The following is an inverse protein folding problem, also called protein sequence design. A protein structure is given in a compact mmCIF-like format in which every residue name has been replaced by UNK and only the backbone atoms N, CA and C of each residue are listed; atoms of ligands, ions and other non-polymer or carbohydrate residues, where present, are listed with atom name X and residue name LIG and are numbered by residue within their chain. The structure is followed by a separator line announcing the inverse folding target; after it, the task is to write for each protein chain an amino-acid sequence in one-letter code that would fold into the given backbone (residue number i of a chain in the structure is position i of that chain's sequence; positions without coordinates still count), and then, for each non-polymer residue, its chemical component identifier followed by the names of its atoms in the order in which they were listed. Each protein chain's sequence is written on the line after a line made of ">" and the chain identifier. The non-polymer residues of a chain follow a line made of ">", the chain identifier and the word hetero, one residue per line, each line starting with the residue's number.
data_IF_586397565410
#
_entry.id   IF_586397565410
#
_cell.length_a   1.000
_cell.length_b   1.000
_cell.length_c   1.000
_cell.angle_alpha   90.00
_cell.angle_beta   90.00
_cell.angle_gamma   90.00
#
_symmetry.space_group_name_H-M   'P 1'
#
loop_
_entity.id
_entity.type
_entity.pdbx_description
1 polymer ?
#
# COMPACT_ATOMS: atom_id res chain seq x y z
N UNK A 1 -17.26 13.60 17.40
CA UNK A 1 -18.07 12.24 18.42
C UNK A 1 -16.94 11.99 18.66
N UNK A 2 -17.03 11.62 20.32
CA UNK A 2 -16.14 10.94 21.03
C UNK A 2 -15.96 9.50 20.83
N UNK A 3 -17.08 9.31 20.26
CA UNK A 3 -17.44 7.76 19.71
C UNK A 3 -15.89 7.08 18.63
N UNK A 4 -15.67 8.33 17.54
CA UNK A 4 -14.77 8.78 16.60
C UNK A 4 -13.69 8.52 16.98
N UNK A 5 -12.93 8.48 18.06
CA UNK A 5 -11.61 8.93 18.49
C UNK A 5 -11.42 7.42 19.16
N UNK A 6 -12.07 6.27 19.92
CA UNK A 6 -12.00 5.35 20.51
C UNK A 6 -11.83 3.94 18.97
N UNK A 7 -12.82 4.46 17.88
CA UNK A 7 -12.86 3.65 16.45
C UNK A 7 -11.10 3.34 16.14
N UNK A 8 -10.32 4.53 16.43
CA UNK A 8 -9.31 4.21 15.49
C UNK A 8 -7.96 3.51 17.12
N UNK A 9 -8.62 2.73 17.76
CA UNK A 9 -7.73 2.26 18.79
C UNK A 9 -8.43 0.86 19.06
N UNK A 10 -9.53 0.25 17.80
CA UNK A 10 -9.57 -1.40 18.68
C UNK A 10 -8.74 -2.09 17.86
N UNK A 11 -8.39 -3.33 18.79
CA UNK A 11 -7.31 -3.97 18.81
C UNK A 11 -8.05 -5.36 18.04
N UNK A 12 -9.39 -5.78 18.76
CA UNK A 12 -9.83 -7.09 19.04
C UNK A 12 -11.43 -6.90 18.86
N UNK A 13 -12.04 -7.34 18.03
CA UNK A 13 -13.51 -7.47 17.83
C UNK A 13 -14.16 -8.75 18.30
N UNK A 14 -14.36 -9.43 19.18
CA UNK A 14 -15.09 -10.61 19.21
C UNK A 14 -16.28 -10.98 19.06
N UNK A 15 -16.70 -11.55 18.16
CA UNK A 15 -18.35 -11.79 17.66
C UNK A 15 -18.87 -13.21 18.33
N UNK A 16 -19.83 -13.14 18.76
CA UNK A 16 -20.41 -13.81 19.67
C UNK A 16 -21.44 -14.79 19.08
N UNK A 17 -21.78 -16.08 19.86
CA UNK A 17 -22.01 -16.94 18.93
C UNK A 17 -24.10 -16.25 19.64
N UNK A 18 -24.85 -16.74 18.32
CA UNK A 18 -26.77 -16.53 18.91
C UNK A 18 -27.09 -16.81 20.34
N UNK A 19 -26.68 -17.78 20.75
CA UNK A 19 -26.85 -18.39 21.68
C UNK A 19 -26.32 -17.97 23.07
N UNK A 20 -25.78 -17.09 22.79
CA UNK A 20 -25.45 -16.15 23.93
C UNK A 20 -26.17 -15.06 24.75
N UNK A 21 -26.51 -14.81 25.72
CA UNK A 21 -27.71 -13.87 26.22
C UNK A 21 -26.59 -12.72 26.30
N UNK A 22 -27.63 -11.20 26.43
CA UNK A 22 -26.92 -10.38 26.72
C UNK A 22 -26.61 -10.16 28.30
N UNK A 23 -26.89 -10.80 29.42
CA UNK A 23 -26.45 -10.89 30.73
C UNK A 23 -25.14 -11.83 30.49
N UNK A 24 -25.08 -12.59 29.90
CA UNK A 24 -23.47 -13.40 29.75
C UNK A 24 -22.43 -12.61 28.78
N UNK A 25 -22.65 -12.07 27.55
CA UNK A 25 -22.25 -11.24 26.93
C UNK A 25 -21.61 -9.97 27.85
N UNK A 26 -22.35 -9.25 29.02
CA UNK A 26 -21.75 -8.64 29.72
C UNK A 26 -20.49 -9.14 30.76
N UNK A 27 -21.24 -10.11 31.16
CA UNK A 27 -20.02 -10.96 31.73
C UNK A 27 -18.91 -11.17 31.85
N UNK A 28 -18.88 -11.99 30.56
CA UNK A 28 -17.99 -11.44 29.45
C UNK A 28 -17.17 -10.72 28.91
N UNK A 29 -17.65 -9.55 28.65
CA UNK A 29 -16.97 -8.19 28.43
C UNK A 29 -16.40 -7.87 29.97
N UNK A 30 -17.03 -7.93 31.05
CA UNK A 30 -16.74 -8.27 32.68
C UNK A 30 -15.03 -8.45 32.71
N UNK A 31 -15.35 -10.03 32.25
CA UNK A 31 -14.29 -10.90 32.46
C UNK A 31 -12.71 -10.30 31.36
N UNK A 32 -13.30 -9.85 30.61
CA UNK A 32 -12.32 -9.05 28.97
C UNK A 32 -11.86 -8.01 29.86
N UNK A 33 -12.13 -7.20 30.69
CA UNK A 33 -11.93 -5.78 30.94
C UNK A 33 -10.54 -6.15 31.64
N UNK A 34 -10.27 -7.30 32.87
CA UNK A 34 -9.42 -7.29 33.45
C UNK A 34 -8.35 -8.20 33.40
N UNK A 35 -8.66 -8.52 32.04
CA UNK A 35 -7.03 -9.05 31.16
C UNK A 35 -5.86 -8.28 30.98
N UNK A 36 -4.93 -8.42 31.04
CA UNK A 36 -3.67 -7.90 30.82
C UNK A 36 -3.52 -7.32 29.71
N UNK A 37 -3.49 -6.24 29.69
CA UNK A 37 -3.06 -5.19 27.96
C UNK A 37 -4.41 -4.33 27.51
N UNK A 38 -5.44 -4.86 28.08
CA UNK A 38 -6.60 -4.51 27.34
C UNK A 38 -7.08 -2.94 28.14
N UNK A 39 -6.98 -1.96 27.61
CA UNK A 39 -7.73 -1.00 27.85
C UNK A 39 -8.92 -0.61 28.70
N UNK A 40 -10.09 -0.74 27.13
CA UNK A 40 -11.44 -0.50 27.70
C UNK A 40 -12.05 -1.96 26.67
N UNK A 41 -13.18 -2.22 26.66
CA UNK A 41 -14.13 -2.84 26.53
C UNK A 41 -15.73 -2.50 26.59
N UNK A 42 -16.05 -2.18 25.21
CA UNK A 42 -17.61 -2.31 24.39
C UNK A 42 -18.28 -3.38 24.10
N UNK A 43 -19.38 -3.53 24.49
CA UNK A 43 -19.94 -4.37 24.03
C UNK A 43 -21.21 -4.11 22.55
N UNK A 44 -21.45 -4.43 21.69
CA UNK A 44 -22.21 -3.97 20.44
C UNK A 44 -23.30 -4.93 20.63
N UNK A 45 -24.54 -4.35 20.92
CA UNK A 45 -25.54 -5.34 20.80
C UNK A 45 -25.70 -5.32 19.12
N UNK A 46 -27.02 -6.87 18.68
CA UNK A 46 -27.39 -6.37 17.22
C UNK A 46 -27.92 -5.22 16.43
N UNK A 47 -28.58 -4.54 17.22
CA UNK A 47 -29.24 -3.70 16.87
C UNK A 47 -28.55 -2.40 16.85
N UNK A 48 -27.49 -2.14 17.34
CA UNK A 48 -26.28 -1.08 17.67
C UNK A 48 -25.28 -1.45 16.32
N UNK A 49 -25.00 -2.58 16.01
CA UNK A 49 -24.15 -2.87 15.15
C UNK A 49 -24.67 -2.67 13.65
N UNK A 50 -26.18 -3.06 13.52
CA UNK A 50 -26.67 -2.54 12.05
C UNK A 50 -26.94 -1.18 12.33
N UNK A 51 -27.34 -0.37 13.25
CA UNK A 51 -27.02 1.27 13.22
C UNK A 51 -25.47 1.61 12.82
N UNK A 52 -24.08 1.09 13.22
CA UNK A 52 -23.15 1.50 12.71
C UNK A 52 -23.17 0.78 11.60
N UNK A 53 -23.38 -0.22 11.17
CA UNK A 53 -23.13 -0.67 9.35
C UNK A 53 -23.86 0.37 8.44
N UNK A 54 -25.09 0.79 8.43
CA UNK A 54 -25.52 1.83 7.84
C UNK A 54 -25.12 3.01 8.35
N UNK A 55 -24.75 3.96 8.98
CA UNK A 55 -24.21 4.57 9.02
C UNK A 55 -22.25 4.70 8.36
N UNK A 56 -21.75 3.62 8.49
CA UNK A 56 -20.50 3.98 7.72
C UNK A 56 -20.31 3.18 6.17
N UNK A 57 -21.55 2.38 6.27
CA UNK A 57 -21.43 2.23 4.78
C UNK A 57 -22.86 2.56 4.08
N UNK A 58 -22.85 3.92 3.92
CA UNK A 58 -24.52 3.92 3.29
C UNK A 58 -24.82 3.22 1.92
N UNK A 59 -23.70 3.20 1.11
CA UNK A 59 -23.45 2.88 -0.61
C UNK A 59 -24.65 1.32 -0.35
N UNK A 60 -23.89 0.73 0.80
CA UNK A 60 -24.09 -1.19 1.11
C UNK A 60 -25.72 -0.95 2.05
N UNK A 61 -26.34 -0.23 2.81
CA UNK A 61 -27.15 -0.16 3.95
C UNK A 61 -28.51 -1.02 3.51
N UNK A 62 -28.57 -0.94 1.47
CA UNK A 62 -29.50 -1.99 1.37
C UNK A 62 -29.08 -3.17 1.16
N UNK A 63 -27.57 -3.60 0.91
CA UNK A 63 -27.34 -5.06 1.17
C UNK A 63 -28.51 -6.10 2.02
N UNK A 64 -28.41 -5.05 3.40
CA UNK A 64 -28.97 -5.84 4.52
C UNK A 64 -30.37 -5.85 4.31
N UNK A 65 -31.22 -5.24 3.81
CA UNK A 65 -32.72 -5.43 3.34
C UNK A 65 -32.62 -6.60 2.08
N UNK A 66 -31.82 -6.32 1.30
CA UNK A 66 -31.58 -7.89 0.66
C UNK A 66 -31.51 -9.02 1.33
N UNK A 67 -30.57 -9.23 2.22
CA UNK A 67 -30.76 -10.22 3.17
C UNK A 67 -31.95 -10.92 3.96
N UNK A 68 -33.01 -10.19 4.17
CA UNK A 68 -34.35 -10.10 4.76
C UNK A 68 -34.00 -9.96 6.34
N UNK A 69 -35.62 -10.24 6.88
CA UNK A 69 -35.50 -10.11 8.15
C UNK A 69 -34.97 -11.08 9.19
N UNK A 70 -34.66 -12.05 8.47
CA UNK A 70 -34.19 -13.17 9.41
C UNK A 70 -32.52 -13.17 9.86
N UNK A 71 -32.21 -11.95 9.17
CA UNK A 71 -30.62 -11.58 9.26
C UNK A 71 -30.20 -11.02 9.57
N UNK A 72 -30.03 -11.36 11.18
CA UNK A 72 -29.41 -10.41 12.47
C UNK A 72 -27.90 -10.18 11.93
N UNK A 73 -27.54 -9.33 13.05
CA UNK A 73 -25.71 -9.05 13.22
C UNK A 73 -25.11 -9.73 14.22
N UNK A 74 -24.23 -10.14 14.15
CA UNK A 74 -24.43 -11.22 15.64
C UNK A 74 -23.72 -10.16 16.38
N UNK A 75 -23.99 -10.25 17.53
CA UNK A 75 -23.29 -9.64 19.19
C UNK A 75 -21.84 -9.20 18.71
N UNK A 76 -21.52 -8.27 19.33
CA UNK A 76 -19.44 -8.07 19.06
C UNK A 76 -19.23 -7.39 20.33
N UNK A 77 -18.37 -7.83 21.02
CA UNK A 77 -17.47 -7.37 21.89
C UNK A 77 -16.45 -6.66 21.49
N UNK A 78 -15.81 -5.22 21.70
CA UNK A 78 -14.97 -4.39 21.02
C UNK A 78 -14.07 -4.40 22.22
N UNK A 79 -12.52 -4.87 21.50
CA UNK A 79 -11.48 -4.87 22.90
C UNK A 79 -10.41 -3.83 22.57
N UNK A 80 -10.31 -2.79 22.88
CA UNK A 80 -9.20 -1.43 22.76
C UNK A 80 -8.24 -1.93 23.85
N UNK A 81 -6.75 -1.78 23.26
CA UNK A 81 -5.75 -2.11 23.74
C UNK A 81 -4.84 -0.79 24.13
N UNK A 82 -3.94 -1.14 25.11
CA UNK A 82 -3.14 0.16 25.18
C UNK A 82 -2.00 -0.11 24.24
N UNK A 83 -1.07 1.15 23.80
CA UNK A 83 -0.44 1.24 22.98
C UNK A 83 0.73 0.68 22.68
N UNK A 84 1.34 -0.33 24.43
CA UNK A 84 2.01 -1.45 24.14
C UNK A 84 2.29 -2.85 24.26
N UNK A 85 0.07 -2.72 23.77
CA UNK A 85 0.17 -3.89 23.62
C UNK A 85 0.05 -4.00 22.20
N UNK A 86 -0.07 -3.39 21.01
CA UNK A 86 -0.66 -3.03 19.94
C UNK A 86 0.48 -3.63 19.20
N UNK A 87 1.24 -4.78 19.70
CA UNK A 87 1.74 -5.43 18.22
C UNK A 87 1.27 -6.59 17.82
N UNK A 88 1.44 -6.82 16.38
CA UNK A 88 1.06 -8.14 15.74
C UNK A 88 1.09 -9.36 16.91
N UNK A 89 2.19 -9.63 17.16
CA UNK A 89 2.40 -10.89 18.11
C UNK A 89 1.40 -10.87 19.34
N UNK A 90 1.32 -10.06 20.10
CA UNK A 90 0.65 -10.12 21.50
C UNK A 90 -0.58 -9.71 20.86
N UNK A 91 -1.10 -9.13 19.71
CA UNK A 91 -2.63 -9.04 19.53
C UNK A 91 -3.30 -10.55 19.20
N UNK A 92 -2.56 -11.12 18.11
CA UNK A 92 -2.71 -12.44 17.92
C UNK A 92 -2.78 -13.78 18.90
N UNK A 93 -2.10 -13.66 19.84
CA UNK A 93 -1.92 -14.79 21.01
C UNK A 93 -2.98 -14.47 21.90
N UNK A 94 -3.38 -12.90 22.15
CA UNK A 94 -4.89 -12.43 23.16
C UNK A 94 -5.81 -12.65 22.26
N UNK A 95 -5.94 -12.57 20.71
CA UNK A 95 -6.65 -12.76 19.78
C UNK A 95 -7.38 -14.43 20.00
N UNK A 96 -5.97 -15.35 20.11
CA UNK A 96 -6.75 -16.74 20.14
C UNK A 96 -7.16 -17.23 21.56
N UNK A 97 -6.46 -16.72 22.85
CA UNK A 97 -6.91 -16.75 24.10
C UNK A 97 -8.45 -16.14 24.48
N UNK A 98 -9.04 -15.40 23.41
CA UNK A 98 -9.90 -14.52 23.77
C UNK A 98 -11.02 -15.27 22.87
N UNK A 99 -10.71 -15.83 21.60
CA UNK A 99 -11.43 -17.02 20.86
C UNK A 99 -11.81 -18.51 21.25
N UNK A 100 -10.95 -18.88 22.33
CA UNK A 100 -11.16 -19.81 22.95
C UNK A 100 -12.00 -19.84 24.15
N UNK A 101 -12.83 -19.02 24.67
CA UNK A 101 -13.98 -18.55 25.43
C UNK A 101 -15.23 -19.18 24.31
N UNK A 102 -15.61 -19.69 25.78
CA UNK A 102 -17.02 -20.74 25.16
C UNK A 102 -18.22 -18.95 25.00
N UNK A 103 -18.87 -19.52 23.81
CA UNK A 103 -20.07 -18.73 23.57
C UNK A 103 -19.27 -17.47 22.47
N UNK A 104 -17.72 -17.69 22.18
CA UNK A 104 -17.40 -16.54 21.37
C UNK A 104 -17.02 -17.65 19.91
N UNK A 105 -17.74 -16.95 19.00
CA UNK A 105 -17.80 -17.46 17.64
C UNK A 105 -16.68 -17.13 16.56
N UNK A 106 -15.74 -15.79 16.95
CA UNK A 106 -15.10 -15.51 15.95
C UNK A 106 -14.10 -14.83 17.04
N UNK A 107 -12.78 -14.41 16.63
CA UNK A 107 -12.30 -13.30 17.07
C UNK A 107 -11.14 -13.10 16.42
N UNK A 108 -11.69 -11.34 15.61
CA UNK A 108 -11.00 -10.76 14.48
C UNK A 108 -9.99 -9.49 14.87
N UNK A 109 -8.84 -9.73 15.13
CA UNK A 109 -7.96 -8.55 15.15
C UNK A 109 -7.61 -7.84 13.62
N UNK A 110 -6.87 -7.02 13.38
CA UNK A 110 -6.68 -5.74 12.76
C UNK A 110 -6.79 -6.58 10.90
N UNK A 111 -7.05 -6.54 10.14
CA UNK A 111 -6.60 -6.55 8.98
C UNK A 111 -6.60 -8.44 8.34
N UNK A 112 -6.87 -9.30 9.22
CA UNK A 112 -6.41 -10.59 9.49
C UNK A 112 -7.81 -11.11 9.32
N UNK A 113 -8.63 -10.96 8.41
CA UNK A 113 -10.05 -11.96 8.20
C UNK A 113 -9.91 -12.19 6.49
N UNK A 114 -10.15 -13.54 6.31
CA UNK A 114 -9.90 -14.77 4.73
C UNK A 114 -8.90 -15.37 4.54
N UNK A 115 -8.28 -16.38 5.57
CA UNK A 115 -6.47 -16.95 5.16
C UNK A 115 -6.04 -17.41 4.00
N UNK A 116 -7.15 -16.97 2.98
CA UNK A 116 -7.02 -17.27 1.57
C UNK A 116 -6.87 -15.70 0.35
N UNK A 117 -7.14 -14.66 1.12
CA UNK A 117 -7.12 -13.54 0.43
C UNK A 117 -6.19 -12.74 0.83
N UNK A 118 -5.76 -12.71 2.26
CA UNK A 118 -4.11 -12.55 2.77
C UNK A 118 -2.88 -13.34 1.62
N UNK A 119 -3.34 -14.17 1.77
CA UNK A 119 -2.38 -15.40 0.55
C UNK A 119 -2.15 -14.98 -0.76
N UNK A 120 -3.53 -14.58 -1.18
CA UNK A 120 -3.52 -13.52 -3.27
C UNK A 120 -3.03 -12.37 -2.98
N UNK A 121 -3.52 -11.53 -1.71
CA UNK A 121 -3.05 -9.99 -1.71
C UNK A 121 -1.36 -10.14 -1.95
N UNK A 122 -1.05 -10.68 -1.08
CA UNK A 122 0.87 -11.11 -0.93
C UNK A 122 1.22 -11.81 -2.26
N UNK A 123 0.43 -12.20 -2.96
CA UNK A 123 1.00 -13.13 -4.32
C UNK A 123 1.32 -12.00 -5.18
N UNK A 124 -0.23 -11.07 -5.53
CA UNK A 124 -0.31 -10.10 -6.34
C UNK A 124 0.93 -8.91 -5.83
N UNK A 125 1.06 -8.23 -4.29
CA UNK A 125 2.12 -8.16 -3.94
C UNK A 125 3.51 -8.06 -4.50
N UNK A 126 3.91 -9.51 -4.20
CA UNK A 126 4.89 -10.06 -5.24
C UNK A 126 5.24 -9.82 -6.42
N UNK A 127 4.16 -10.00 -6.98
CA UNK A 127 3.55 -10.30 -8.82
C UNK A 127 4.40 -8.50 -9.05
N UNK A 128 3.38 -7.83 -8.44
CA UNK A 128 3.63 -5.88 -8.24
C UNK A 128 5.07 -5.85 -8.49
N UNK A 129 5.90 -6.26 -7.17
CA UNK A 129 7.39 -5.54 -7.04
C UNK A 129 7.80 -6.35 -8.29
N UNK A 130 7.77 -7.49 -8.59
CA UNK A 130 8.43 -8.35 -9.78
C UNK A 130 8.02 -7.97 -11.41
N UNK A 131 6.80 -7.15 -11.50
CA UNK A 131 6.74 -6.44 -12.70
C UNK A 131 7.38 -4.95 -12.72
N UNK A 132 7.07 -4.51 -11.51
CA UNK A 132 8.16 -3.26 -11.47
C UNK A 132 9.43 -3.50 -11.41
N UNK A 133 10.01 -4.56 -11.32
CA UNK A 133 11.10 -4.54 -11.29
C UNK A 133 11.88 -4.85 -13.50
N UNK A 134 11.22 -5.79 -13.58
CA UNK A 134 11.07 -5.88 -14.87
C UNK A 134 11.07 -4.58 -15.80
N UNK A 135 9.82 -3.83 -15.97
CA UNK A 135 9.98 -2.70 -15.98
C UNK A 135 10.86 -1.30 -15.96
N UNK A 136 11.03 -1.48 -14.90
CA UNK A 136 12.60 -0.42 -14.33
C UNK A 136 14.06 -0.94 -14.97
N UNK A 137 13.95 -2.52 -15.63
CA UNK A 137 15.01 -2.73 -16.42
C UNK A 137 15.20 -2.54 -17.56
N UNK A 138 13.71 -2.64 -18.12
CA UNK A 138 13.10 -2.12 -19.57
C UNK A 138 13.42 -1.01 -19.86
N UNK A 139 13.07 0.04 -19.25
CA UNK A 139 13.67 1.22 -19.26
C UNK A 139 14.70 1.50 -19.06
N UNK A 140 15.41 1.29 -18.41
CA UNK A 140 16.97 1.57 -18.35
C UNK A 140 17.59 0.62 -19.54
N UNK A 141 17.06 0.17 -19.96
CA UNK A 141 17.61 -0.51 -21.32
C UNK A 141 17.46 0.34 -22.59
N UNK A 142 16.15 0.85 -22.75
CA UNK A 142 15.76 1.70 -23.68
C UNK A 142 16.64 2.72 -24.08
N UNK A 143 17.26 3.27 -22.53
CA UNK A 143 17.53 4.42 -22.31
C UNK A 143 18.98 4.70 -22.77
N UNK A 144 19.73 3.05 -22.17
CA UNK A 144 20.63 2.92 -23.04
C UNK A 144 21.09 2.96 -24.25
N UNK A 145 20.27 1.98 -24.96
CA UNK A 145 19.84 2.21 -26.44
C UNK A 145 19.97 3.54 -27.13
N UNK A 146 18.96 4.36 -26.53
CA UNK A 146 19.02 5.87 -26.91
C UNK A 146 20.43 6.64 -27.31
N UNK A 147 20.81 6.58 -25.46
CA UNK A 147 22.02 7.34 -25.59
C UNK A 147 23.14 6.55 -26.35
N UNK A 148 23.30 5.28 -26.37
CA UNK A 148 24.56 4.80 -27.58
C UNK A 148 24.35 5.46 -29.18
N UNK A 149 22.73 5.34 -29.87
CA UNK A 149 22.32 5.81 -30.78
C UNK A 149 22.89 7.35 -30.80
N UNK A 150 22.74 8.40 -29.77
CA UNK A 150 22.95 9.35 -29.53
C UNK A 150 24.70 10.06 -29.50
N UNK A 151 25.52 8.80 -28.90
CA UNK A 151 27.07 9.03 -28.77
C UNK A 151 27.33 8.45 -30.31
N UNK A 152 26.75 7.96 -31.22
CA UNK A 152 26.98 7.24 -32.38
C UNK A 152 27.10 8.68 -33.65
N UNK A 153 25.84 9.55 -33.51
CA UNK A 153 25.91 10.38 -33.69
C UNK A 153 26.22 11.78 -33.90
N UNK A 154 27.17 11.61 -32.70
CA UNK A 154 27.96 12.65 -32.01
C UNK A 154 29.21 12.60 -32.11
N UNK A 155 30.13 10.92 -32.39
CA UNK A 155 31.20 10.92 -32.42
C UNK A 155 32.23 11.41 -32.37
N UNK A 156 32.11 12.35 -33.69
CA UNK A 156 33.06 13.10 -34.48
C UNK A 156 33.53 14.01 -33.65
N UNK A 157 32.50 15.10 -32.85
CA UNK A 157 32.51 15.91 -32.24
C UNK A 157 33.03 16.00 -30.71
N UNK A 158 32.76 14.80 -30.31
CA UNK A 158 32.81 13.98 -28.78
C UNK A 158 35.05 13.98 -29.50
N UNK A 159 35.03 13.31 -30.50
CA UNK A 159 36.56 12.95 -30.74
C UNK A 159 37.16 14.42 -30.86
N UNK A 160 36.79 15.45 -31.52
CA UNK A 160 37.77 16.46 -31.58
C UNK A 160 37.64 17.07 -30.45
N UNK A 161 36.61 16.89 -29.24
CA UNK A 161 36.95 17.60 -28.20
C UNK A 161 37.52 17.14 -27.06
N UNK A 162 38.03 15.38 -27.24
CA UNK A 162 38.62 14.59 -26.22
C UNK A 162 40.51 14.99 -26.79
N UNK A 163 40.49 15.19 -28.01
CA UNK A 163 41.69 15.66 -29.00
C UNK A 163 42.16 16.91 -28.04
N UNK A 164 41.56 18.02 -28.06
CA UNK A 164 41.25 18.90 -27.25
C UNK A 164 41.65 19.13 -25.26
N UNK A 165 41.94 17.97 -25.13
CA UNK A 165 41.92 17.36 -23.58
C UNK A 165 40.96 17.20 -22.76
N UNK A 166 39.81 17.84 -23.59
CA UNK A 166 38.31 17.48 -22.24
C UNK A 166 38.53 16.76 -21.70
N UNK A 167 37.90 16.89 -20.23
CA UNK A 167 37.90 15.53 -19.29
C UNK A 167 36.94 14.59 -19.67
N UNK A 168 37.41 13.62 -19.34
CA UNK A 168 35.66 12.18 -19.55
C UNK A 168 34.56 12.82 -18.97
N UNK A 169 34.31 13.63 -17.93
CA UNK A 169 32.97 14.10 -17.02
C UNK A 169 32.63 15.27 -18.13
N UNK A 170 33.29 16.23 -18.87
CA UNK A 170 32.77 17.20 -19.73
C UNK A 170 31.64 16.67 -20.75
N UNK A 171 32.59 15.59 -21.53
CA UNK A 171 31.98 14.41 -22.48
C UNK A 171 30.83 14.07 -22.40
N UNK A 172 30.50 13.28 -20.85
CA UNK A 172 29.85 12.30 -20.43
C UNK A 172 27.92 13.45 -19.85
N UNK A 173 28.46 14.53 -19.84
CA UNK A 173 27.69 15.21 -19.00
C UNK A 173 26.18 15.38 -20.15
N UNK A 174 26.49 15.38 -21.28
CA UNK A 174 25.32 16.00 -22.54
C UNK A 174 24.26 14.67 -22.68
N UNK A 175 25.07 13.36 -22.98
CA UNK A 175 24.34 12.39 -22.55
C UNK A 175 23.62 12.04 -21.39
N UNK A 176 24.18 11.89 -19.94
CA UNK A 176 23.68 12.04 -18.81
C UNK A 176 22.26 13.07 -18.73
N UNK A 177 22.29 14.19 -19.05
CA UNK A 177 21.73 15.06 -19.06
C UNK A 177 20.08 14.66 -20.15
N UNK A 178 20.69 14.15 -21.31
CA UNK A 178 19.61 13.46 -22.15
C UNK A 178 18.90 12.45 -21.53
N UNK A 179 19.35 11.30 -20.68
CA UNK A 179 19.17 10.51 -19.21
C UNK A 179 18.11 10.70 -18.87
N UNK A 180 18.44 12.04 -18.02
CA UNK A 180 17.68 12.55 -16.69
C UNK A 180 16.19 13.01 -17.37
N UNK A 181 16.51 13.90 -18.67
CA UNK A 181 15.33 14.03 -19.26
C UNK A 181 14.49 13.39 -20.19
N UNK A 182 14.72 12.37 -20.32
CA UNK A 182 13.92 10.94 -20.51
C UNK A 182 13.11 10.39 -19.69
N UNK A 183 14.18 10.11 -18.66
CA UNK A 183 13.66 9.99 -17.50
C UNK A 183 12.82 10.51 -16.41
N UNK A 184 12.50 11.74 -16.56
CA UNK A 184 12.00 12.73 -15.81
C UNK A 184 10.55 12.96 -17.16
N UNK A 185 10.69 12.87 -18.22
CA UNK A 185 9.13 13.09 -18.94
C UNK A 185 8.70 11.54 -19.01
N UNK A 186 9.56 10.64 -18.93
CA UNK A 186 8.28 9.25 -19.11
C UNK A 186 7.87 9.01 -17.55
N UNK A 187 8.12 9.95 -16.31
CA UNK A 187 7.86 9.53 -14.87
C UNK A 187 6.47 10.87 -14.99
N UNK A 188 6.90 11.65 -15.65
CA UNK A 188 5.68 12.42 -15.26
C UNK A 188 4.87 12.29 -16.56
N UNK A 189 4.75 12.18 -17.71
CA UNK A 189 3.94 11.26 -18.45
C UNK A 189 3.14 10.27 -17.95
N UNK A 190 3.70 8.70 -16.96
CA UNK A 190 2.82 8.01 -16.48
C UNK A 190 2.55 8.57 -15.08
N UNK A 191 2.31 9.81 -14.41
CA UNK A 191 1.97 10.43 -13.61
C UNK A 191 0.33 11.02 -14.09
N UNK A 192 0.61 11.78 -15.30
CA UNK A 192 -0.78 12.23 -15.86
C UNK A 192 -1.72 11.41 -16.17
N UNK A 193 -0.95 9.77 -16.90
CA UNK A 193 -1.83 9.02 -17.26
C UNK A 193 -2.87 8.31 -15.62
N UNK A 194 -1.69 8.05 -14.94
CA UNK A 194 -2.34 7.40 -13.67
C UNK A 194 -3.48 8.44 -13.13
N UNK A 195 -3.15 9.43 -12.96
CA UNK A 195 -4.08 10.92 -12.74
C UNK A 195 -5.62 10.96 -13.56
N UNK A 196 -5.26 10.66 -15.16
CA UNK A 196 -6.16 10.38 -15.65
C UNK A 196 -7.13 8.90 -15.59
N UNK A 197 -6.51 8.15 -15.60
CA UNK A 197 -7.58 6.63 -14.65
C UNK A 197 -7.74 6.49 -13.33
N UNK A 198 -7.37 7.88 -12.79
CA UNK A 198 -7.97 7.90 -11.22
C UNK A 198 -9.63 8.72 -11.42
N UNK A 199 -9.30 9.70 -12.47
CA UNK A 199 -10.50 10.49 -12.43
C UNK A 199 -11.60 9.29 -13.18
N UNK A 200 -11.92 8.59 -13.62
CA UNK A 200 -12.82 7.68 -14.47
C UNK A 200 -12.51 6.69 -13.37
N UNK A 201 -11.78 6.54 -12.74
CA UNK A 201 -12.30 5.22 -11.12
C UNK A 201 -12.81 5.97 -9.93
N UNK A 202 -12.51 7.44 -9.91
CA UNK A 202 -12.99 8.23 -8.36
C UNK A 202 -14.41 8.12 -8.77
N UNK A 203 -15.30 8.43 -9.63
CA UNK A 203 -16.38 7.90 -10.01
C UNK A 203 -17.45 7.05 -9.42
N UNK A 204 -16.63 5.86 -9.27
CA UNK A 204 -16.89 4.77 -8.35
C UNK A 204 -16.55 4.35 -6.67
N UNK A 205 -15.31 5.16 -6.79
CA UNK A 205 -15.03 5.13 -4.82
C UNK A 205 -13.44 6.20 -4.90
N UNK A 206 -14.49 6.89 -3.90
CA UNK A 206 -13.35 7.94 -3.18
C UNK A 206 -12.21 7.78 -2.22
N UNK A 207 -11.30 7.65 -2.58
CA UNK A 207 -10.20 7.51 -2.05
C UNK A 207 -8.83 9.02 -2.89
N UNK A 208 -8.19 9.37 -1.84
CA UNK A 208 -6.80 10.09 -2.33
C UNK A 208 -6.02 9.42 -2.64
N UNK A 209 -6.18 9.65 -3.78
CA UNK A 209 -5.63 8.39 -5.00
C UNK A 209 -3.91 8.09 -4.46
N UNK A 210 -3.45 9.59 -4.71
CA UNK A 210 -1.62 9.82 -4.23
C UNK A 210 -1.45 11.10 -3.23
N UNK A 211 -0.92 10.84 -2.38
CA UNK A 211 -0.16 11.63 -1.55
C UNK A 211 1.22 12.20 -2.55
N UNK A 212 1.02 13.75 -2.33
CA UNK A 212 2.09 14.20 -3.23
C UNK A 212 3.49 13.61 -3.00
N UNK A 213 4.33 13.66 -1.77
CA UNK A 213 5.60 12.35 -1.42
C UNK A 213 5.34 11.64 -2.28
N UNK A 214 4.37 10.62 -3.00
CA UNK A 214 4.54 9.52 -3.72
C UNK A 214 5.08 9.93 -5.07
N UNK A 215 4.17 10.85 -5.45
CA UNK A 215 4.75 12.00 -6.96
C UNK A 215 5.85 12.19 -7.18
N UNK A 216 6.26 12.65 -6.20
CA UNK A 216 7.45 13.54 -6.27
C UNK A 216 8.53 12.54 -6.19
N UNK A 217 8.28 11.34 -5.29
CA UNK A 217 9.00 9.80 -4.89
C UNK A 217 9.48 9.08 -6.73
N UNK A 218 8.24 9.10 -7.56
CA UNK A 218 8.16 8.87 -8.75
C UNK A 218 8.57 9.62 -9.61
N UNK A 219 8.73 11.23 -10.03
CA UNK A 219 9.80 11.37 -10.68
C UNK A 219 11.06 11.49 -10.38
N UNK A 220 11.50 11.60 -8.92
CA UNK A 220 12.77 11.27 -8.63
C UNK A 220 13.43 9.72 -9.20
N UNK A 221 12.77 8.61 -9.17
CA UNK A 221 12.98 7.52 -9.31
C UNK A 221 12.95 7.78 -11.11
N UNK A 222 11.63 8.02 -11.84
CA UNK A 222 12.16 8.19 -13.07
C UNK A 222 13.51 8.96 -13.42
N UNK A 223 13.91 10.03 -12.97
CA UNK A 223 15.18 10.90 -13.22
C UNK A 223 15.98 10.01 -13.20
N UNK A 224 16.48 9.56 -11.79
CA UNK A 224 17.73 8.31 -11.48
C UNK A 224 17.72 7.39 -12.28
N UNK A 225 16.44 6.59 -12.33
CA UNK A 225 16.36 5.42 -13.43
C UNK A 225 16.75 5.98 -14.99
N UNK A 226 16.41 7.20 -15.39
CA UNK A 226 17.41 7.74 -16.86
C UNK A 226 18.72 7.98 -16.41
N UNK A 227 19.02 8.59 -15.40
CA UNK A 227 20.94 8.65 -15.83
C UNK A 227 20.93 7.46 -14.89
N UNK A 228 21.06 6.15 -14.91
CA UNK A 228 21.50 4.48 -14.14
C UNK A 228 21.37 4.65 -16.21
N UNK A 229 20.62 3.95 -16.99
CA UNK A 229 20.43 3.82 -18.04
C UNK A 229 20.95 4.43 -18.89
N UNK A 230 21.02 5.69 -19.25
CA UNK A 230 22.34 6.30 -20.03
C UNK A 230 23.96 6.72 -19.27
N UNK A 231 23.82 6.34 -18.03
CA UNK A 231 25.46 5.85 -17.89
C UNK A 231 25.67 4.01 -18.08
N UNK A 232 24.98 3.54 -18.04
CA UNK A 232 25.22 1.69 -18.51
C UNK A 232 25.45 2.16 -20.21
N UNK A 233 24.26 3.13 -20.84
CA UNK A 233 25.18 3.50 -22.28
C UNK A 233 26.05 3.53 -22.45
N UNK A 234 26.59 4.80 -21.94
CA UNK A 234 28.17 5.49 -21.79
C UNK A 234 28.90 4.88 -21.90
N UNK A 235 29.00 3.85 -20.88
CA UNK A 235 29.95 3.04 -20.21
C UNK A 235 30.36 1.92 -21.77
N UNK A 236 28.77 1.32 -22.12
CA UNK A 236 29.18 0.10 -23.59
C UNK A 236 29.80 0.88 -24.75
N UNK A 237 29.86 2.06 -24.90
CA UNK A 237 29.91 3.12 -26.00
C UNK A 237 31.03 4.08 -26.22
N UNK A 238 31.74 4.56 -25.01
CA UNK A 238 32.96 5.60 -25.68
C UNK A 238 33.78 4.51 -25.28
N UNK A 239 35.09 4.83 -26.68
CA UNK A 239 36.21 3.93 -26.69
C UNK A 239 37.17 4.40 -25.63
N UNK A 240 37.65 3.84 -24.95
CA UNK A 240 39.33 4.57 -24.15
C UNK A 240 39.71 5.27 -24.72
N UNK A 241 40.38 6.19 -23.87
CA UNK A 241 42.04 6.95 -24.97
C UNK A 241 43.19 6.02 -23.99
N UNK A 242 43.51 5.49 -25.13
CA UNK A 242 44.73 5.15 -25.03
C UNK A 242 45.35 3.67 -25.79
N UNK A 243 44.83 3.44 -26.49
CA UNK A 243 44.98 2.70 -27.75
C UNK A 243 45.34 3.08 -28.93
#
# INVERSE_FOLDING_TARGET
>A
SILRREQESIGIELFLDESVSEPEARAMADLVSGMEGVSSVYYVSPEEAERVFRAELPDKADLLDLLGDDFTLPASIQVSLYQEYRTDERMSDLARTLGSLAGVSDAVWGESYLPGLTQVVDALHRLDIFAGLVLLASVSLVVANTVRLAVARRALTVEIMSVCGAPDWFLRTPFLLEGLMTGLAGSLGGLVMTLAASLVVSASVTHVFLPPRWMAGVLVLGGTVGVIGSWIGLKSSMPRPGR
#
